data_IF_807195765770
#
_entry.id   IF_807195765770
#
_cell.length_a   1.000
_cell.length_b   1.000
_cell.length_c   1.000
_cell.angle_alpha   90.00
_cell.angle_beta   90.00
_cell.angle_gamma   90.00
#
_symmetry.space_group_name_H-M   'P 1'
#
loop_
_entity.id
_entity.type
_entity.pdbx_description
1 polymer ?
#
# COMPACT_ATOMS: atom_id res chain seq x y z
N UNK A 1 30.33 -11.58 12.93
CA UNK A 1 29.64 -10.99 13.52
C UNK A 1 27.81 -11.72 13.75
N UNK A 2 27.35 -11.20 14.66
CA UNK A 2 25.92 -11.58 15.12
C UNK A 2 24.88 -10.35 15.25
N UNK A 3 23.58 -10.58 14.69
CA UNK A 3 22.66 -9.23 14.40
C UNK A 3 22.55 -8.51 15.53
N UNK A 4 22.51 -7.71 15.68
CA UNK A 4 22.10 -6.95 17.34
C UNK A 4 20.49 -7.04 17.65
N UNK A 5 19.59 -7.47 16.40
CA UNK A 5 18.02 -7.58 16.57
C UNK A 5 17.68 -9.20 17.03
N UNK A 6 18.37 -10.13 15.94
CA UNK A 6 17.98 -11.65 16.03
C UNK A 6 18.81 -12.33 16.62
N UNK A 7 20.06 -11.78 17.01
CA UNK A 7 21.04 -13.04 17.34
C UNK A 7 21.94 -13.95 16.28
N UNK A 8 21.30 -13.54 15.21
CA UNK A 8 21.32 -13.96 13.73
C UNK A 8 23.32 -14.39 13.39
N UNK A 9 23.76 -15.28 13.32
CA UNK A 9 25.48 -15.55 12.85
C UNK A 9 25.35 -14.75 11.40
N UNK A 10 26.12 -13.29 10.81
CA UNK A 10 26.08 -12.83 10.09
C UNK A 10 27.29 -13.29 8.70
N UNK A 11 27.21 -13.29 7.89
CA UNK A 11 28.38 -13.49 7.59
C UNK A 11 28.86 -12.15 6.63
N UNK A 12 30.49 -12.62 6.86
CA UNK A 12 31.48 -11.23 6.41
C UNK A 12 31.26 -10.54 5.65
N UNK A 13 31.20 -9.38 5.16
CA UNK A 13 30.88 -8.36 4.25
C UNK A 13 29.19 -8.16 3.61
N UNK A 14 28.22 -8.86 4.74
CA UNK A 14 27.22 -8.47 4.63
C UNK A 14 26.64 -7.23 4.96
N UNK A 15 26.01 -6.35 4.64
CA UNK A 15 25.22 -5.33 4.88
C UNK A 15 24.20 -5.27 5.62
N UNK A 16 23.70 -6.48 5.63
CA UNK A 16 22.16 -6.76 5.97
C UNK A 16 22.41 -7.77 6.75
N UNK A 17 21.53 -8.26 7.84
CA UNK A 17 20.99 -9.36 8.88
C UNK A 17 20.50 -10.24 7.64
N UNK A 18 20.83 -11.49 7.69
CA UNK A 18 20.12 -12.81 6.54
C UNK A 18 18.31 -13.06 7.12
N UNK A 19 18.54 -12.69 8.44
CA UNK A 19 17.23 -13.38 8.71
C UNK A 19 16.14 -12.14 8.96
N UNK A 20 16.49 -11.01 9.42
CA UNK A 20 15.73 -9.97 9.94
C UNK A 20 15.83 -9.00 8.83
N UNK A 21 16.57 -8.67 8.14
CA UNK A 21 17.22 -7.72 7.25
C UNK A 21 17.36 -6.49 7.49
N UNK A 22 18.16 -6.41 8.83
CA UNK A 22 18.39 -5.36 9.95
C UNK A 22 19.59 -4.91 10.07
N UNK A 23 20.11 -3.88 9.08
CA UNK A 23 21.22 -2.94 8.21
C UNK A 23 22.29 -3.48 9.66
N UNK A 24 23.60 -4.01 9.19
CA UNK A 24 24.60 -3.87 9.92
C UNK A 24 25.50 -2.44 10.15
N UNK A 25 25.66 -2.23 11.36
CA UNK A 25 26.48 -0.91 11.21
C UNK A 25 28.00 -1.10 11.18
N UNK A 26 28.84 -1.16 9.60
CA UNK A 26 30.13 -1.67 9.69
C UNK A 26 30.72 -0.37 10.74
N UNK A 27 31.26 -0.81 11.99
CA UNK A 27 32.29 0.04 12.82
C UNK A 27 33.39 0.18 11.97
N UNK A 28 33.39 1.06 10.89
CA UNK A 28 34.71 1.61 10.55
C UNK A 28 35.91 2.22 11.46
N UNK A 29 36.55 1.12 12.19
CA UNK A 29 37.59 1.38 12.93
C UNK A 29 38.82 1.16 11.77
N UNK A 30 39.28 2.34 11.12
CA UNK A 30 40.58 2.24 10.33
C UNK A 30 41.42 3.15 11.09
N UNK A 31 42.69 2.56 12.07
CA UNK A 31 43.38 3.06 12.96
C UNK A 31 44.64 2.90 11.82
N UNK A 32 44.94 4.57 11.89
CA UNK A 32 46.37 5.08 11.80
C UNK A 32 47.13 4.43 9.85
N UNK A 33 47.54 5.86 9.89
CA UNK A 33 49.25 6.12 9.33
C UNK A 33 48.89 7.24 8.84
N UNK A 34 50.67 7.89 9.81
CA UNK A 34 50.86 9.58 10.07
C UNK A 34 51.09 9.97 9.02
N UNK A 35 51.58 11.34 9.47
CA UNK A 35 52.09 12.44 8.77
C UNK A 35 51.53 13.58 7.58
N UNK A 36 51.94 15.12 8.10
CA UNK A 36 52.35 15.91 8.84
C UNK A 36 51.33 17.35 8.83
N UNK A 37 51.61 18.17 9.72
CA UNK A 37 51.34 19.51 10.40
C UNK A 37 51.45 20.25 9.43
N UNK A 38 50.10 21.58 9.33
CA UNK A 38 50.52 22.49 8.93
C UNK A 38 49.38 23.48 9.54
N UNK A 39 49.10 24.60 10.01
CA UNK A 39 48.20 25.86 10.69
C UNK A 39 47.15 26.17 10.17
N UNK A 40 46.06 26.63 10.84
CA UNK A 40 44.77 27.99 11.23
C UNK A 40 45.29 28.92 9.88
N UNK A 41 44.19 29.48 9.32
CA UNK A 41 42.80 29.92 10.50
C UNK A 41 41.28 29.66 9.80
N UNK A 42 40.10 29.73 10.99
CA UNK A 42 38.77 30.19 10.04
C UNK A 42 38.45 31.74 9.94
N UNK A 43 37.55 31.47 9.60
CA UNK A 43 36.80 32.40 9.12
C UNK A 43 35.38 32.90 8.57
N UNK A 44 34.60 33.35 9.56
CA UNK A 44 33.16 34.02 9.36
C UNK A 44 31.69 33.55 8.03
N UNK A 45 31.09 33.67 9.34
CA UNK A 45 29.52 33.96 8.74
C UNK A 45 29.23 34.80 7.97
N UNK A 46 28.66 34.40 6.36
CA UNK A 46 27.90 35.23 6.10
C UNK A 46 26.39 35.33 5.96
N UNK A 47 25.98 36.14 6.20
CA UNK A 47 24.31 36.12 5.92
C UNK A 47 23.95 37.24 4.60
N UNK A 48 22.71 36.86 4.73
CA UNK A 48 22.16 36.54 2.78
C UNK A 48 22.37 37.67 1.90
N UNK A 49 22.45 37.96 0.37
CA UNK A 49 22.30 39.22 -0.33
C UNK A 49 21.24 38.41 -1.47
N UNK A 50 19.84 39.10 -1.46
CA UNK A 50 18.92 39.00 -2.22
C UNK A 50 19.68 39.30 -3.26
N UNK A 51 19.16 39.26 -4.82
CA UNK A 51 19.13 39.70 -6.08
C UNK A 51 18.45 39.19 -7.35
N UNK A 52 17.56 39.39 -7.33
CA UNK A 52 16.65 39.07 -8.80
C UNK A 52 17.56 39.57 -10.14
N UNK A 53 16.95 38.22 -10.67
CA UNK A 53 17.42 38.50 -11.89
C UNK A 53 16.03 37.81 -12.86
N UNK A 54 15.23 38.61 -13.56
CA UNK A 54 14.25 38.09 -14.26
C UNK A 54 15.02 37.63 -15.82
N UNK A 55 15.04 36.39 -16.42
CA UNK A 55 15.20 36.41 -17.71
C UNK A 55 14.19 35.54 -18.46
N UNK A 56 13.84 36.44 -19.60
CA UNK A 56 13.20 35.28 -20.43
C UNK A 56 13.23 36.53 -22.12
N UNK A 57 13.70 36.22 -23.09
CA UNK A 57 13.53 35.20 -23.38
C UNK A 57 14.09 34.59 -24.86
N UNK A 58 13.79 32.92 -25.11
CA UNK A 58 13.63 32.98 -26.66
C UNK A 58 13.42 31.70 -26.97
N UNK A 59 12.31 31.80 -27.86
CA UNK A 59 11.11 30.38 -28.30
C UNK A 59 12.00 30.87 -30.11
N UNK A 60 12.07 29.18 -30.52
CA UNK A 60 12.11 28.04 -31.48
C UNK A 60 12.78 27.08 -31.25
N UNK A 61 12.16 25.85 -32.16
CA UNK A 61 11.44 25.36 -32.77
C UNK A 61 11.30 23.85 -33.16
N UNK A 62 10.56 23.09 -32.55
CA UNK A 62 10.12 21.69 -33.29
C UNK A 62 11.46 20.60 -33.39
N UNK A 63 10.51 19.92 -32.58
CA UNK A 63 10.75 18.32 -33.40
C UNK A 63 10.10 16.89 -32.27
N UNK A 64 9.07 16.65 -32.81
CA UNK A 64 8.23 15.64 -32.47
C UNK A 64 9.07 13.95 -32.73
N UNK A 65 9.04 13.27 -31.45
CA UNK A 65 9.39 12.12 -31.27
C UNK A 65 9.63 11.82 -30.31
N UNK A 66 9.06 11.55 -28.85
CA UNK A 66 8.34 10.19 -28.91
C UNK A 66 6.94 9.78 -27.73
N UNK A 67 5.96 9.75 -28.22
CA UNK A 67 4.82 8.67 -27.88
C UNK A 67 5.44 7.53 -28.27
N UNK A 68 5.98 6.88 -27.26
CA UNK A 68 5.75 5.49 -26.84
C UNK A 68 6.98 4.84 -25.32
N UNK A 69 6.00 4.33 -24.72
CA UNK A 69 7.15 3.40 -23.16
C UNK A 69 7.26 4.09 -21.95
N UNK A 70 5.94 4.89 -21.55
CA UNK A 70 5.82 4.87 -20.15
C UNK A 70 5.01 4.12 -19.59
N UNK A 71 3.59 3.40 -19.97
CA UNK A 71 2.43 3.01 -19.25
C UNK A 71 3.46 1.52 -18.91
N UNK A 72 4.66 0.99 -19.60
CA UNK A 72 4.81 -0.51 -18.87
C UNK A 72 5.94 -0.71 -17.55
N UNK A 73 6.01 0.67 -17.65
CA UNK A 73 6.79 0.64 -15.37
C UNK A 73 5.83 0.99 -14.55
N UNK A 74 5.37 1.84 -14.77
CA UNK A 74 4.36 2.07 -14.01
C UNK A 74 3.25 1.24 -13.32
N UNK A 75 2.46 0.04 -14.23
CA UNK A 75 1.80 -0.79 -14.13
C UNK A 75 2.86 -1.68 -12.98
N UNK A 76 4.15 -2.03 -13.32
CA UNK A 76 4.50 -3.13 -12.66
C UNK A 76 4.75 -2.69 -11.10
N UNK A 77 5.22 -1.29 -10.83
CA UNK A 77 5.46 -1.15 -9.56
C UNK A 77 4.27 -0.71 -8.56
N UNK A 78 3.30 -0.57 -8.87
CA UNK A 78 2.01 -0.74 -8.50
C UNK A 78 1.36 -1.55 -8.08
N UNK A 79 1.59 -2.57 -9.25
CA UNK A 79 1.47 -3.90 -8.64
C UNK A 79 2.25 -4.85 -7.72
N UNK A 80 3.64 -4.01 -7.48
CA UNK A 80 4.14 -4.72 -6.61
C UNK A 80 4.41 -4.25 -5.25
N UNK A 81 3.76 -3.08 -5.22
CA UNK A 81 3.10 -2.45 -4.08
C UNK A 81 1.91 -2.92 -3.06
N UNK A 82 0.74 -3.08 -4.05
CA UNK A 82 -0.37 -3.49 -3.47
C UNK A 82 -0.21 -5.25 -3.33
N UNK A 83 0.74 -5.62 -4.40
CA UNK A 83 1.16 -7.08 -3.64
C UNK A 83 1.94 -7.25 -1.95
N UNK A 84 2.84 -6.58 -1.93
CA UNK A 84 3.16 -5.93 -0.75
C UNK A 84 2.30 -5.86 0.60
N UNK A 85 1.28 -5.42 -0.18
CA UNK A 85 0.03 -4.86 1.01
C UNK A 85 -0.81 -6.02 1.10
N UNK A 86 -0.95 -6.92 0.95
CA UNK A 86 -1.84 -8.15 0.72
C UNK A 86 -0.75 -8.98 1.51
N UNK A 87 0.62 -9.25 1.42
CA UNK A 87 1.31 -9.98 2.38
C UNK A 87 1.47 -9.53 3.69
N UNK A 88 1.44 -8.37 3.93
CA UNK A 88 1.30 -7.46 5.57
C UNK A 88 -0.06 -7.83 6.20
N UNK A 89 -1.46 -8.27 5.35
CA UNK A 89 -2.32 -8.43 5.65
C UNK A 89 -2.65 -9.46 6.27
N UNK A 90 -1.93 -10.82 5.23
CA UNK A 90 -1.89 -12.41 5.75
C UNK A 90 -0.66 -12.51 6.96
N UNK A 91 0.25 -11.23 7.26
CA UNK A 91 0.68 -11.97 8.56
C UNK A 91 0.15 -11.12 9.72
N UNK A 92 -0.51 -10.30 9.79
CA UNK A 92 -1.23 -9.83 10.70
C UNK A 92 -2.66 -10.87 10.99
N UNK A 93 -2.89 -11.54 10.21
CA UNK A 93 -3.88 -12.96 10.75
C UNK A 93 -3.27 -13.66 11.35
N UNK A 94 -2.18 -13.96 10.78
CA UNK A 94 -1.50 -14.59 11.49
C UNK A 94 -0.60 -14.77 13.19
N UNK A 95 -0.52 -13.16 13.87
CA UNK A 95 -0.19 -13.32 14.81
C UNK A 95 -0.79 -13.38 15.82
N UNK A 96 -2.10 -12.81 15.96
CA UNK A 96 -3.51 -13.14 16.60
C UNK A 96 -3.31 -14.75 17.21
N UNK A 97 -2.28 -15.71 16.29
CA UNK A 97 -3.13 -17.26 16.99
C UNK A 97 -1.59 -17.76 17.37
N UNK A 98 -0.82 -17.38 17.17
CA UNK A 98 0.80 -18.05 16.84
C UNK A 98 1.44 -18.48 19.11
N UNK A 99 0.27 -17.42 19.63
CA UNK A 99 0.55 -16.97 21.28
C UNK A 99 -0.65 -18.62 22.10
N UNK A 100 -1.56 -19.17 21.30
CA UNK A 100 -1.64 -20.24 21.67
C UNK A 100 -1.33 -21.75 21.32
N UNK A 101 -0.64 -21.90 22.32
CA UNK A 101 -0.50 -23.78 22.56
C UNK A 101 -0.26 -24.28 20.99
N UNK A 102 1.06 -24.21 20.67
CA UNK A 102 1.86 -25.88 20.69
C UNK A 102 1.58 -27.27 21.00
N UNK A 103 0.21 -27.57 20.83
CA UNK A 103 -0.30 -28.96 20.72
C UNK A 103 -0.48 -29.79 19.64
N UNK A 104 0.57 -30.31 19.23
CA UNK A 104 0.31 -31.23 18.21
C UNK A 104 -0.61 -31.98 17.90
N UNK A 105 -2.22 -31.75 17.28
CA UNK A 105 -2.75 -33.00 16.86
C UNK A 105 -2.62 -32.66 15.66
N UNK A 106 -3.08 -33.72 14.54
CA UNK A 106 -3.11 -33.93 12.88
C UNK A 106 -3.99 -33.20 12.59
N UNK A 107 -3.80 -31.76 12.48
CA UNK A 107 -4.96 -30.70 12.23
C UNK A 107 -4.73 -31.09 10.49
N UNK A 108 -5.91 -30.76 9.48
CA UNK A 108 -5.95 -31.16 8.47
C UNK A 108 -6.09 -29.46 7.89
N UNK A 109 -5.08 -29.00 7.48
CA UNK A 109 -5.04 -27.61 6.88
C UNK A 109 -4.87 -27.81 5.00
N UNK A 110 -5.57 -27.12 4.86
CA UNK A 110 -6.00 -26.99 2.99
C UNK A 110 -6.19 -25.35 2.68
N UNK A 111 -5.29 -24.86 1.77
CA UNK A 111 -5.20 -23.84 1.39
C UNK A 111 -5.11 -24.04 -0.37
N UNK A 112 -5.45 -22.55 -0.64
CA UNK A 112 -5.34 -23.00 -2.32
C UNK A 112 -6.06 -21.43 -2.68
N UNK A 113 -5.24 -20.98 -4.00
CA UNK A 113 -5.30 -19.73 -4.77
C UNK A 113 -6.13 -19.53 -5.53
N UNK A 114 -7.34 -20.64 -5.73
CA UNK A 114 -8.45 -20.82 -6.35
C UNK A 114 -10.00 -21.36 -5.96
N UNK A 115 -10.75 -19.95 -5.85
CA UNK A 115 -12.35 -20.37 -4.71
C UNK A 115 -13.10 -21.73 -5.45
N UNK A 116 -12.61 -21.61 -7.22
CA UNK A 116 -13.64 -22.76 -7.93
C UNK A 116 -12.83 -23.75 -8.16
N UNK A 117 -11.16 -24.03 -7.62
CA UNK A 117 -10.75 -25.31 -7.47
C UNK A 117 -11.13 -25.23 -6.02
N UNK A 118 -11.40 -24.59 -4.87
CA UNK A 118 -11.90 -25.35 -3.57
C UNK A 118 -13.36 -25.85 -3.70
N UNK A 119 -14.88 -25.35 -4.82
CA UNK A 119 -15.39 -25.82 -4.82
C UNK A 119 -15.63 -26.84 -5.96
N UNK A 120 -14.77 -26.88 -6.07
CA UNK A 120 -14.18 -28.42 -7.52
C UNK A 120 -14.42 -29.81 -6.98
N UNK A 121 -12.53 -29.69 -5.63
CA UNK A 121 -12.97 -30.43 -4.94
C UNK A 121 -13.39 -31.28 -3.55
N UNK A 122 -14.51 -30.10 -3.48
CA UNK A 122 -15.92 -30.61 -2.46
C UNK A 122 -15.45 -30.10 -1.18
N UNK A 123 -14.18 -29.09 -1.17
CA UNK A 123 -13.71 -28.53 0.16
C UNK A 123 -14.70 -26.89 0.23
N UNK A 124 -15.75 -27.01 0.13
CA UNK A 124 -16.33 -26.00 0.30
C UNK A 124 -17.56 -26.45 1.33
N UNK A 125 -18.16 -25.13 2.48
CA UNK A 125 -19.65 -25.25 3.16
C UNK A 125 -20.18 -24.27 3.21
N UNK A 126 -19.81 -23.58 1.58
CA UNK A 126 -20.79 -22.47 1.44
C UNK A 126 -19.80 -21.16 0.93
N UNK A 127 -18.78 -21.17 1.98
CA UNK A 127 -17.82 -19.99 1.95
C UNK A 127 -17.27 -19.90 0.65
N UNK A 128 -17.08 -20.40 0.21
CA UNK A 128 -15.77 -20.37 -1.04
C UNK A 128 -17.11 -19.88 -2.19
N UNK A 129 -17.98 -20.39 -2.31
CA UNK A 129 -18.89 -20.21 -3.51
C UNK A 129 -19.45 -19.10 -2.88
N UNK A 130 -19.59 -18.31 -1.69
CA UNK A 130 -20.52 -16.91 -1.42
C UNK A 130 -19.01 -15.75 -1.73
N UNK A 131 -18.12 -16.74 -1.66
CA UNK A 131 -16.32 -15.23 -1.71
C UNK A 131 -16.71 -15.13 -3.35
N UNK A 132 -16.97 -16.24 -4.00
CA UNK A 132 -16.80 -16.31 -5.60
C UNK A 132 -17.88 -15.39 -6.04
N UNK A 133 -19.65 -15.64 -5.46
CA UNK A 133 -20.17 -14.91 -5.94
C UNK A 133 -19.98 -13.00 -5.61
N UNK A 134 -19.45 -13.13 -4.75
CA UNK A 134 -19.52 -11.79 -4.34
C UNK A 134 -18.15 -11.18 -5.29
N UNK A 135 -16.96 -11.75 -5.55
CA UNK A 135 -16.20 -11.77 -6.69
C UNK A 135 -16.83 -11.56 -7.84
N UNK A 136 -17.83 -12.26 -8.51
CA UNK A 136 -18.19 -12.03 -9.72
C UNK A 136 -18.88 -10.83 -9.55
N UNK A 137 -20.02 -10.03 -9.15
CA UNK A 137 -20.93 -9.03 -8.59
C UNK A 137 -19.96 -7.74 -8.29
N UNK A 138 -18.83 -7.80 -8.12
CA UNK A 138 -17.11 -6.36 -7.98
C UNK A 138 -16.78 -6.86 -9.34
N UNK A 139 -15.87 -7.97 -10.04
CA UNK A 139 -15.78 -7.89 -11.53
C UNK A 139 -16.67 -7.02 -12.00
N UNK A 140 -18.09 -7.00 -12.20
CA UNK A 140 -19.07 -6.63 -12.84
C UNK A 140 -19.11 -5.26 -12.57
N UNK A 141 -19.04 -4.79 -11.25
CA UNK A 141 -19.15 -3.66 -10.80
C UNK A 141 -17.85 -2.63 -11.29
N UNK A 142 -16.76 -3.08 -11.83
CA UNK A 142 -15.65 -2.79 -12.02
C UNK A 142 -15.46 -2.19 -13.02
N UNK A 143 -15.84 -3.54 -14.10
CA UNK A 143 -15.95 -3.82 -15.56
C UNK A 143 -16.99 -2.81 -16.26
N UNK A 144 -17.97 -3.23 -15.70
CA UNK A 144 -19.39 -2.36 -16.78
C UNK A 144 -19.86 -1.10 -16.18
N UNK A 145 -19.97 -0.53 -14.50
CA UNK A 145 -20.30 0.51 -14.31
C UNK A 145 -19.31 1.37 -14.01
N UNK A 146 -18.04 0.96 -13.76
CA UNK A 146 -16.94 1.97 -13.50
C UNK A 146 -15.75 1.95 -14.67
N UNK A 147 -16.17 0.87 -15.31
CA UNK A 147 -15.47 1.11 -17.00
C UNK A 147 -13.56 0.62 -16.73
N UNK A 148 -13.39 0.15 -16.00
CA UNK A 148 -12.15 0.08 -15.39
C UNK A 148 -11.24 -1.31 -15.67
N UNK A 149 -10.38 -1.75 -16.19
CA UNK A 149 -9.41 -3.06 -16.23
C UNK A 149 -9.35 -3.66 -15.08
N UNK A 150 -10.15 -4.86 -15.00
CA UNK A 150 -10.32 -5.63 -13.92
C UNK A 150 -8.80 -7.01 -13.80
N UNK A 151 -8.33 -6.80 -12.71
CA UNK A 151 -7.83 -8.36 -12.37
C UNK A 151 -8.45 -8.64 -11.08
N UNK A 152 -7.60 -9.60 -10.60
CA UNK A 152 -8.34 -10.56 -9.33
C UNK A 152 -7.36 -11.34 -8.44
N UNK A 153 -7.09 -11.48 -7.43
CA UNK A 153 -6.51 -12.37 -6.44
C UNK A 153 -7.35 -12.93 -5.49
N UNK A 154 -7.70 -13.83 -5.20
CA UNK A 154 -8.54 -14.67 -4.47
C UNK A 154 -7.54 -15.74 -3.91
N UNK A 155 -8.14 -16.31 -2.68
CA UNK A 155 -7.58 -17.32 -1.63
C UNK A 155 -8.26 -18.01 -0.84
N UNK A 156 -7.90 -19.16 -0.56
CA UNK A 156 -9.35 -19.71 0.96
C UNK A 156 -7.98 -20.50 1.70
N UNK A 157 -8.45 -20.87 2.91
CA UNK A 157 -7.79 -21.83 3.83
C UNK A 157 -8.99 -22.50 4.67
N UNK A 158 -8.43 -23.38 4.84
CA UNK A 158 -9.26 -24.22 5.78
C UNK A 158 -9.10 -25.56 6.60
N UNK A 159 -9.14 -25.02 8.21
CA UNK A 159 -8.09 -25.15 9.49
C UNK A 159 -9.27 -26.20 10.03
N UNK A 160 -9.19 -27.13 9.60
CA UNK A 160 -10.29 -28.26 10.50
C UNK A 160 -12.06 -27.75 9.93
N UNK A 161 -12.42 -27.76 11.24
CA UNK A 161 -14.11 -26.96 10.33
C UNK A 161 -14.22 -25.21 10.27
N UNK A 162 -13.41 -24.48 9.76
CA UNK A 162 -13.62 -23.54 9.99
C UNK A 162 -12.75 -22.87 8.50
N UNK A 163 -13.76 -22.32 7.62
CA UNK A 163 -13.45 -21.90 6.14
C UNK A 163 -12.89 -20.82 6.02
N UNK A 164 -12.31 -20.33 5.69
CA UNK A 164 -11.68 -18.91 5.40
C UNK A 164 -11.88 -18.78 3.73
N UNK A 165 -12.30 -17.57 3.52
CA UNK A 165 -11.72 -17.31 2.21
C UNK A 165 -11.59 -15.59 1.90
N UNK A 166 -10.55 -15.21 1.05
CA UNK A 166 -10.29 -14.08 0.56
C UNK A 166 -10.55 -13.43 -0.99
N UNK A 167 -11.21 -12.86 -0.72
CA UNK A 167 -10.72 -12.11 -2.49
C UNK A 167 -10.48 -10.27 -2.45
N UNK A 168 -9.71 -10.33 -3.51
CA UNK A 168 -9.36 -9.08 -3.99
C UNK A 168 -10.04 -8.65 -5.68
N UNK A 169 -10.62 -7.48 -5.40
CA UNK A 169 -10.62 -7.34 -6.63
C UNK A 169 -9.95 -5.94 -6.95
N UNK A 170 -9.18 -5.79 -8.36
CA UNK A 170 -8.11 -5.16 -8.82
C UNK A 170 -8.94 -4.15 -9.85
N UNK A 171 -9.52 -2.48 -9.53
CA UNK A 171 -9.91 -2.05 -11.04
C UNK A 171 -8.53 -0.67 -11.15
N UNK A 172 -8.03 -0.61 -12.14
CA UNK A 172 -7.46 0.51 -13.00
C UNK A 172 -8.01 0.96 -14.07
N UNK A 173 -8.17 2.78 -14.06
CA UNK A 173 -8.37 3.20 -15.20
C UNK A 173 -6.99 4.50 -15.56
N UNK A 174 -7.18 5.32 -16.66
CA UNK A 174 -5.95 6.56 -16.46
C UNK A 174 -6.20 7.68 -14.92
N UNK A 175 -6.56 7.09 -14.81
CA UNK A 175 -7.06 8.25 -13.17
C UNK A 175 -6.42 7.37 -12.17
N UNK A 176 -7.51 6.83 -11.41
CA UNK A 176 -7.29 5.75 -10.41
C UNK A 176 -7.52 4.49 -10.63
N UNK A 177 -6.38 3.95 -9.68
CA UNK A 177 -6.25 2.57 -9.05
C UNK A 177 -7.02 2.41 -7.78
N UNK A 178 -8.36 1.54 -7.99
CA UNK A 178 -9.35 1.37 -6.72
C UNK A 178 -8.96 -0.33 -6.55
N UNK A 179 -8.94 -1.13 -4.96
CA UNK A 179 -8.97 -2.41 -4.55
C UNK A 179 -9.87 -2.27 -3.83
N UNK A 180 -11.27 -3.38 -3.99
CA UNK A 180 -12.06 -4.14 -2.96
C UNK A 180 -11.58 -5.01 -2.46
N UNK A 181 -11.56 -5.24 -1.35
CA UNK A 181 -11.30 -6.61 -0.44
C UNK A 181 -12.01 -6.72 0.83
N UNK A 182 -12.29 -8.34 0.68
CA UNK A 182 -13.01 -8.40 1.39
C UNK A 182 -12.72 -10.21 2.00
N UNK A 183 -12.84 -10.43 3.23
CA UNK A 183 -12.77 -11.80 3.52
C UNK A 183 -14.08 -12.39 4.44
N UNK A 184 -13.86 -13.14 4.30
CA UNK A 184 -15.75 -14.38 4.70
C UNK A 184 -14.81 -15.30 5.47
N UNK A 185 -15.40 -15.84 6.50
CA UNK A 185 -15.53 -17.12 7.04
C UNK A 185 -16.47 -17.78 7.95
N UNK A 186 -16.62 -19.07 7.46
CA UNK A 186 -17.58 -19.74 8.12
C UNK A 186 -19.21 -19.19 7.19
N UNK A 187 -19.18 -18.80 6.32
CA UNK A 187 -20.56 -18.36 5.03
C UNK A 187 -20.77 -17.38 5.61
N UNK A 188 -19.80 -15.85 6.28
CA UNK A 188 -20.16 -14.68 6.87
C UNK A 188 -19.17 -13.80 6.36
N UNK A 189 -19.47 -12.74 5.87
CA UNK A 189 -18.30 -11.69 5.69
C UNK A 189 -18.25 -11.11 6.60
N UNK A 190 -16.81 -11.04 6.99
CA UNK A 190 -16.42 -9.94 8.67
C UNK A 190 -15.64 -8.81 8.78
N UNK A 191 -14.51 -8.65 7.11
CA UNK A 191 -13.98 -7.76 6.80
C UNK A 191 -13.84 -6.92 5.32
N UNK A 192 -14.29 -6.20 5.53
CA UNK A 192 -14.88 -4.94 4.26
C UNK A 192 -13.17 -4.13 4.42
N UNK A 193 -13.06 -3.72 3.18
CA UNK A 193 -11.40 -2.17 3.05
C UNK A 193 -11.79 -2.12 1.43
N UNK A 194 -11.30 -0.81 1.34
CA UNK A 194 -11.48 -0.02 0.41
C UNK A 194 -10.31 0.68 0.19
N UNK A 195 -9.51 0.53 -1.00
CA UNK A 195 -8.53 1.60 -1.67
C UNK A 195 -8.55 2.13 -2.77
N UNK A 196 -8.13 3.24 -2.56
CA UNK A 196 -8.08 4.34 -3.26
C UNK A 196 -7.09 4.99 -3.72
N UNK A 197 -6.22 4.93 -5.12
CA UNK A 197 -5.47 6.25 -5.31
C UNK A 197 -5.42 6.62 -6.66
N UNK A 198 -4.38 7.29 -6.33
CA UNK A 198 -4.52 8.49 -7.41
C UNK A 198 -3.48 9.68 -7.85
N UNK A 199 -2.97 10.49 -8.81
CA UNK A 199 -2.46 11.27 -8.91
C UNK A 199 -3.24 12.99 -8.71
N UNK A 200 -2.99 13.83 -7.47
CA UNK A 200 -3.47 14.95 -7.36
C UNK A 200 -2.24 16.34 -8.11
N UNK A 201 -2.82 17.41 -8.43
CA UNK A 201 -1.53 18.67 -8.58
C UNK A 201 -1.59 19.29 -7.22
N UNK A 202 -0.74 19.40 -6.68
CA UNK A 202 -0.58 20.08 -5.72
C UNK A 202 -1.08 18.99 -4.67
N UNK A 203 -0.02 19.36 -3.09
CA UNK A 203 -0.65 19.01 -1.90
C UNK A 203 -1.95 18.65 -2.26
N UNK A 204 -3.17 17.56 -1.52
CA UNK A 204 -4.65 17.63 -1.46
C UNK A 204 -4.95 18.52 -0.39
N UNK A 205 -4.02 19.21 0.59
CA UNK A 205 -4.76 20.06 1.91
C UNK A 205 -4.95 21.55 0.89
N UNK A 206 -4.22 21.88 -0.11
CA UNK A 206 -4.37 23.36 -0.44
C UNK A 206 -5.11 23.18 -2.18
N UNK A 207 -5.01 22.21 -2.81
CA UNK A 207 -5.58 22.19 -3.73
C UNK A 207 -6.65 21.39 -4.44
N UNK A 208 -7.30 21.45 -5.28
CA UNK A 208 -8.70 20.43 -5.53
C UNK A 208 -8.62 18.97 -5.50
N UNK A 209 -9.18 18.63 -5.06
CA UNK A 209 -9.57 16.93 -5.41
C UNK A 209 -9.71 16.18 -6.92
N UNK A 210 -8.53 15.92 -7.63
CA UNK A 210 -8.97 15.92 -8.93
C UNK A 210 -9.28 14.37 -9.10
N UNK A 211 -10.83 13.99 -8.91
CA UNK A 211 -11.12 13.13 -8.58
C UNK A 211 -12.30 13.18 -9.74
N UNK A 212 -13.45 12.17 -10.47
CA UNK A 212 -14.34 12.14 -10.91
C UNK A 212 -15.42 11.77 -10.11
N UNK A 213 -16.73 13.05 -9.55
CA UNK A 213 -17.59 12.70 -8.80
C UNK A 213 -18.77 11.95 -8.98
N UNK A 214 -19.24 11.43 -10.15
CA UNK A 214 -19.96 10.44 -10.87
C UNK A 214 -19.19 8.93 -10.02
N UNK A 215 -18.37 8.89 -10.69
CA UNK A 215 -17.62 7.37 -10.46
C UNK A 215 -17.16 7.55 -8.61
N UNK A 216 -17.07 8.30 -8.01
CA UNK A 216 -16.57 8.39 -6.93
C UNK A 216 -18.02 8.03 -6.13
N UNK A 217 -19.06 9.18 -6.56
CA UNK A 217 -20.63 8.16 -6.10
C UNK A 217 -20.84 7.02 -6.10
N UNK A 218 -20.52 6.43 -7.38
CA UNK A 218 -21.09 4.98 -7.58
C UNK A 218 -20.26 4.21 -6.87
N UNK A 219 -19.41 4.22 -6.45
CA UNK A 219 -18.07 3.79 -5.22
C UNK A 219 -18.58 3.78 -3.94
N UNK A 220 -19.14 4.86 -3.55
CA UNK A 220 -19.87 5.65 -2.14
C UNK A 220 -20.81 4.52 -2.34
N UNK A 221 -21.96 4.47 -2.95
CA UNK A 221 -23.12 3.48 -3.35
C UNK A 221 -22.84 2.54 -3.02
N UNK A 222 -21.90 1.82 -3.56
CA UNK A 222 -21.60 0.43 -3.52
C UNK A 222 -21.57 -0.26 -2.13
N UNK A 223 -20.17 0.66 -1.73
CA UNK A 223 -19.54 -0.03 -0.29
C UNK A 223 -20.36 0.79 0.52
N UNK A 224 -21.37 1.22 0.28
CA UNK A 224 -21.96 2.49 1.84
C UNK A 224 -20.77 3.31 2.35
N UNK A 225 -20.06 3.88 1.34
CA UNK A 225 -18.92 4.95 2.61
C UNK A 225 -18.89 6.30 1.94
N UNK A 226 -18.15 7.04 2.37
CA UNK A 226 -17.83 8.58 1.81
C UNK A 226 -16.41 8.74 1.59
N UNK A 227 -16.18 8.68 0.75
CA UNK A 227 -14.55 8.97 -0.13
C UNK A 227 -14.55 10.30 -0.07
N UNK A 228 -15.12 11.53 -0.10
CA UNK A 228 -15.43 13.00 -0.11
C UNK A 228 -15.03 13.08 1.88
N UNK A 229 -15.73 12.86 2.08
CA UNK A 229 -16.20 12.88 3.50
C UNK A 229 -15.02 12.98 4.28
N UNK A 230 -14.14 11.58 4.10
CA UNK A 230 -13.55 10.96 4.52
C UNK A 230 -11.65 12.23 4.25
N UNK A 231 -11.62 12.11 3.01
CA UNK A 231 -10.91 12.95 2.61
C UNK A 231 -10.59 14.62 3.24
N UNK A 232 -12.19 14.88 3.38
CA UNK A 232 -12.20 16.48 3.33
C UNK A 232 -11.82 16.24 5.54
N UNK A 233 -12.03 15.51 5.72
CA UNK A 233 -11.94 15.16 7.63
C UNK A 233 -10.35 15.06 7.75
N UNK A 234 -9.47 14.17 6.74
CA UNK A 234 -8.15 13.75 6.89
C UNK A 234 -7.04 14.38 6.36
N UNK A 235 -7.43 15.22 5.67
CA UNK A 235 -6.74 15.84 4.73
C UNK A 235 -5.21 17.58 5.90
N UNK A 236 -6.60 17.80 6.61
CA UNK A 236 -5.95 18.81 8.00
C UNK A 236 -4.73 17.93 8.25
N UNK A 237 -5.06 16.96 9.02
CA UNK A 237 -4.64 16.11 10.00
C UNK A 237 -3.30 15.36 9.55
N UNK A 238 -2.86 15.36 7.80
CA UNK A 238 -1.73 14.87 7.29
C UNK A 238 -0.36 15.43 8.49
N UNK A 239 0.15 14.18 8.70
CA UNK A 239 1.52 14.80 9.36
C UNK A 239 2.92 14.63 8.39
N UNK A 240 3.89 15.40 8.60
CA UNK A 240 4.90 15.55 7.59
C UNK A 240 5.72 14.50 7.92
N UNK A 241 6.30 13.40 7.41
CA UNK A 241 7.48 12.46 7.78
C UNK A 241 8.21 13.27 7.71
N UNK A 242 9.13 13.21 8.40
CA UNK A 242 10.54 14.32 8.19
C UNK A 242 12.02 13.81 7.50
N UNK A 243 11.74 12.09 7.23
CA UNK A 243 12.82 11.70 6.54
C UNK A 243 12.07 11.87 4.62
N UNK A 244 10.88 11.54 4.39
CA UNK A 244 10.87 10.95 3.06
C UNK A 244 9.54 12.00 2.26
N UNK A 245 9.33 13.81 2.40
CA UNK A 245 8.87 13.99 1.99
C UNK A 245 7.49 13.63 2.06
N UNK A 246 7.02 12.51 2.62
CA UNK A 246 5.53 11.95 2.67
C UNK A 246 5.13 12.30 3.78
N UNK A 247 3.26 12.40 3.21
CA UNK A 247 2.80 13.54 4.66
C UNK A 247 1.54 11.80 4.95
N UNK A 248 1.62 11.60 5.71
CA UNK A 248 0.40 10.40 6.60
C UNK A 248 -0.15 11.03 7.92
N UNK A 249 -1.87 10.44 7.54
CA UNK A 249 -2.88 10.09 8.55
C UNK A 249 -3.22 8.43 8.53
N UNK A 250 -2.62 8.49 10.17
CA UNK A 250 -3.55 7.06 10.86
C UNK A 250 -4.48 7.37 11.70
N UNK A 251 -5.71 6.55 11.12
CA UNK A 251 -6.54 7.12 12.20
C UNK A 251 -6.53 5.70 13.22
N UNK A 252 -6.20 6.29 14.73
CA UNK A 252 -6.80 4.91 15.21
C UNK A 252 -8.09 4.17 15.17
N UNK A 253 -8.11 2.91 14.71
CA UNK A 253 -9.57 2.23 14.93
C UNK A 253 -10.41 3.39 15.76
N UNK A 254 -11.83 3.30 15.41
CA UNK A 254 -12.54 4.29 15.87
C UNK A 254 -14.01 3.52 15.45
N UNK A 255 -14.93 2.89 16.30
CA UNK A 255 -16.20 2.60 15.78
C UNK A 255 -16.16 1.48 14.63
N UNK A 256 -15.26 0.19 14.70
CA UNK A 256 -14.99 -0.59 13.55
C UNK A 256 -14.63 -0.34 12.28
N UNK A 257 -14.02 1.28 11.97
CA UNK A 257 -13.70 1.65 10.79
C UNK A 257 -12.06 1.93 11.26
N UNK A 258 -10.97 1.81 9.94
CA UNK A 258 -9.93 1.94 9.53
C UNK A 258 -10.07 3.46 8.46
N UNK A 259 -8.88 3.97 9.00
CA UNK A 259 -8.63 5.36 7.47
C UNK A 259 -6.77 5.27 7.61
N UNK A 260 -6.81 5.11 6.93
CA UNK A 260 -5.45 5.63 6.60
C UNK A 260 -5.22 6.58 5.06
N UNK A 261 -4.75 7.84 5.13
CA UNK A 261 -4.51 8.77 4.28
C UNK A 261 -2.87 8.89 4.55
N UNK A 262 -2.84 9.15 3.14
CA UNK A 262 -1.26 9.26 2.30
C UNK A 262 -1.16 10.19 1.17
N UNK A 263 -0.27 11.03 1.49
CA UNK A 263 0.17 11.97 0.26
C UNK A 263 1.88 12.01 -0.16
N UNK A 264 2.30 11.80 -1.31
CA UNK A 264 3.82 11.54 -1.55
C UNK A 264 4.28 12.12 -2.86
N UNK A 265 5.46 12.96 -2.50
CA UNK A 265 5.87 13.96 -3.67
C UNK A 265 6.28 13.23 -4.75
N UNK A 266 5.94 13.44 -5.64
CA UNK A 266 5.77 13.08 -7.16
C UNK A 266 6.37 14.03 -8.15
N UNK A 267 6.85 13.83 -9.19
CA UNK A 267 7.42 14.20 -10.20
C UNK A 267 6.07 15.63 -10.84
N UNK A 268 6.83 16.39 -11.29
CA UNK A 268 6.15 17.55 -11.96
C UNK A 268 5.09 18.08 -10.99
N UNK A 269 5.31 18.52 -9.54
CA UNK A 269 4.40 19.17 -8.64
C UNK A 269 3.04 18.47 -8.68
N UNK A 270 3.36 16.76 -9.19
CA UNK A 270 2.19 15.98 -8.64
C UNK A 270 2.91 15.35 -7.32
N UNK A 271 1.44 14.92 -6.59
CA UNK A 271 1.90 14.43 -5.34
C UNK A 271 0.53 12.90 -5.69
N UNK A 272 1.12 11.62 -5.64
CA UNK A 272 0.31 10.03 -5.57
C UNK A 272 -0.17 10.51 -4.19
N UNK A 273 -1.55 10.29 -4.02
CA UNK A 273 -2.21 10.15 -3.07
C UNK A 273 -3.14 8.67 -2.72
N UNK A 274 -3.10 7.99 -2.03
CA UNK A 274 -3.16 6.98 -1.06
C UNK A 274 -4.34 6.95 0.10
N UNK A 275 -5.25 6.15 -0.08
CA UNK A 275 -6.71 6.30 0.75
C UNK A 275 -6.83 4.80 0.98
N UNK A 276 -7.04 4.53 2.21
CA UNK A 276 -7.59 3.17 2.87
C UNK A 276 -8.53 3.21 3.73
N UNK A 277 -9.78 2.72 3.26
CA UNK A 277 -11.16 2.82 4.18
C UNK A 277 -11.16 0.99 4.87
N UNK A 278 -11.07 0.66 5.64
CA UNK A 278 -11.44 -0.79 6.27
C UNK A 278 -12.79 -0.79 6.99
N UNK A 279 -13.53 -1.82 7.12
CA UNK A 279 -14.62 -1.66 7.92
C UNK A 279 -14.89 -3.10 8.64
N UNK A 280 -14.78 -3.15 9.71
CA UNK A 280 -15.30 -4.98 10.11
C UNK A 280 -16.87 -4.70 10.19
N UNK A 281 -17.31 -5.68 9.37
CA UNK A 281 -18.88 -6.31 8.94
C UNK A 281 -19.47 -7.08 9.60
N UNK A 282 -18.56 -7.42 10.34
CA UNK A 282 -18.62 -9.20 11.19
C UNK A 282 -19.94 -9.10 11.86
N UNK A 283 -21.04 -9.87 12.30
CA UNK A 283 -22.12 -9.21 13.53
C UNK A 283 -21.30 -9.76 14.79
N UNK A 284 -21.64 -8.70 15.31
CA UNK A 284 -21.13 -8.93 16.93
C UNK A 284 -22.14 -9.85 17.71
#
# INVERSE_FOLDING_TARGET
MRCDVCDTKIPPGADRCPNCGYRVRHSSTATHTQATSANYPEPEVFKPKRNKKIYIPRREKSRNRSQRTKTSTFRKYIIFIVALIAVVQMASVFIGNIVSNYNSHNYTEFSGESLQEGIDNGDDDGTLQLALDYENDLKSFFSDDLLMDVDVSESYDIYEDNYSAYVNVYGTDNVISLTASINFQNQEPYLQSITLSWNNQGTIRENDINLDQAQIEKINEKFNIDIFGAIEEYKSKLKVDEDDNTRFVVSDYKDDESIYLSESYGIDDEYFVYLSLGQDIGDN
#
